data_IF_883094921685
#
_entry.id   IF_883094921685
#
_cell.length_a   1.000
_cell.length_b   1.000
_cell.length_c   1.000
_cell.angle_alpha   90.00
_cell.angle_beta   90.00
_cell.angle_gamma   90.00
#
_symmetry.space_group_name_H-M   'P 1'
#
loop_
_entity.id
_entity.type
_entity.pdbx_description
1 polymer ?
#
# COMPACT_ATOMS: atom_id res chain seq x y z
N UNK A 1 4.19 -10.34 -9.23
CA UNK A 1 4.84 -9.94 -7.74
C UNK A 1 4.67 -8.47 -7.23
N UNK A 2 4.92 -7.01 -7.84
CA UNK A 2 4.85 -6.25 -7.14
C UNK A 2 3.32 -5.97 -6.64
N UNK A 3 2.24 -6.12 -7.73
CA UNK A 3 0.61 -6.07 -7.37
C UNK A 3 0.54 -6.09 -6.10
N UNK A 4 0.76 -7.79 -6.21
CA UNK A 4 0.33 -8.41 -4.58
C UNK A 4 0.83 -7.70 -3.44
N UNK A 5 2.18 -7.06 -3.62
CA UNK A 5 3.38 -6.67 -2.52
C UNK A 5 2.13 -5.62 -2.42
N UNK A 6 2.17 -4.61 -2.80
CA UNK A 6 1.33 -3.11 -2.72
C UNK A 6 -0.21 -3.78 -2.08
N UNK A 7 -0.33 -4.73 -2.58
CA UNK A 7 -1.93 -4.75 -1.90
C UNK A 7 -2.22 -5.61 -0.23
N UNK A 8 -1.22 -6.07 -0.19
CA UNK A 8 -0.50 -6.58 1.12
C UNK A 8 -0.05 -5.49 1.94
N UNK A 9 0.28 -4.26 1.81
CA UNK A 9 0.83 -3.09 2.09
C UNK A 9 -0.46 -2.48 2.74
N UNK A 10 -1.25 -2.34 1.38
CA UNK A 10 -2.77 -1.09 1.53
C UNK A 10 -3.73 -1.84 2.45
N UNK A 11 -3.94 -3.28 2.54
CA UNK A 11 -4.53 -4.17 3.72
C UNK A 11 -4.18 -4.06 4.98
N UNK A 12 -2.94 -4.27 5.29
CA UNK A 12 -2.13 -4.27 6.45
C UNK A 12 -2.40 -3.04 6.90
N UNK A 13 -2.02 -1.48 6.29
CA UNK A 13 -1.98 -0.49 6.33
C UNK A 13 -3.49 -0.21 6.94
N UNK A 14 -5.00 -0.66 5.95
CA UNK A 14 -6.21 0.04 6.60
C UNK A 14 -6.73 -0.88 7.91
N UNK A 15 -5.82 -2.04 8.17
CA UNK A 15 -6.49 -3.10 9.33
C UNK A 15 -5.92 -2.76 10.77
N UNK A 16 -4.66 -2.46 10.39
CA UNK A 16 -3.58 -2.04 11.69
C UNK A 16 -2.91 -0.99 11.77
N UNK A 17 -2.87 0.12 10.67
CA UNK A 17 -2.79 1.82 10.78
C UNK A 17 -0.97 1.64 10.16
N UNK A 18 -0.80 2.65 9.20
CA UNK A 18 0.43 3.38 8.68
C UNK A 18 1.90 2.89 9.34
N UNK A 19 1.36 3.60 10.98
CA UNK A 19 2.40 3.37 11.73
C UNK A 19 3.04 2.01 11.98
N UNK A 20 2.56 0.61 12.17
CA UNK A 20 2.89 -0.45 12.34
C UNK A 20 3.13 -1.06 10.69
N UNK A 21 2.50 -0.60 10.00
CA UNK A 21 3.09 -0.87 8.16
C UNK A 21 4.57 -0.91 8.16
N UNK A 22 4.73 0.54 8.45
CA UNK A 22 6.06 1.11 8.46
C UNK A 22 6.97 -0.08 8.79
N UNK A 23 6.75 0.03 10.05
CA UNK A 23 7.87 -1.48 10.84
C UNK A 23 7.94 -2.79 10.11
N UNK A 24 6.75 -2.76 9.65
CA UNK A 24 6.45 -4.41 9.13
C UNK A 24 6.95 -4.42 7.66
N UNK A 25 6.59 -3.81 6.84
CA UNK A 25 7.13 -3.42 5.56
C UNK A 25 8.47 -2.82 4.84
N UNK A 26 8.94 -2.17 5.60
CA UNK A 26 10.31 -0.92 5.74
C UNK A 26 9.78 -0.34 4.30
N UNK A 27 8.39 0.57 4.32
CA UNK A 27 8.16 1.47 3.05
C UNK A 27 7.91 2.86 4.10
N UNK A 28 7.82 3.63 3.11
CA UNK A 28 7.54 5.12 3.33
C UNK A 28 6.17 5.59 3.80
N UNK A 29 6.20 6.31 5.31
CA UNK A 29 4.74 7.21 5.25
C UNK A 29 4.32 7.80 3.92
N UNK A 30 4.99 8.26 3.46
CA UNK A 30 4.47 9.34 2.21
C UNK A 30 3.95 8.31 0.48
N UNK A 31 4.70 7.01 0.52
CA UNK A 31 4.35 5.44 -0.26
C UNK A 31 3.23 5.10 0.23
N UNK A 32 3.03 4.65 1.43
CA UNK A 32 1.54 4.01 1.84
C UNK A 32 0.56 5.01 1.44
N UNK A 33 0.62 5.99 2.03
CA UNK A 33 -0.45 6.80 1.31
C UNK A 33 -0.99 7.31 -0.01
N UNK A 34 0.28 7.61 -0.70
CA UNK A 34 0.13 8.02 -2.13
C UNK A 34 -0.64 6.26 -2.99
N UNK A 35 0.02 5.35 -2.57
CA UNK A 35 -1.03 3.83 -2.88
C UNK A 35 -2.10 3.91 -2.70
N UNK A 36 -2.57 3.85 -0.95
CA UNK A 36 -3.89 4.37 -0.60
C UNK A 36 -4.77 4.95 -1.70
N UNK A 37 -4.48 6.68 -2.07
CA UNK A 37 -4.95 7.47 -2.90
C UNK A 37 -5.24 6.89 -3.96
N UNK A 38 -4.45 6.08 -4.38
CA UNK A 38 -4.45 5.66 -5.71
C UNK A 38 -4.78 4.23 -6.03
N UNK A 39 -5.23 3.68 -5.38
CA UNK A 39 -6.26 2.54 -4.82
C UNK A 39 -7.58 2.36 -4.58
N UNK A 40 -7.88 2.19 -6.15
CA UNK A 40 -9.35 2.23 -6.18
C UNK A 40 -9.98 0.98 -6.18
N UNK A 41 -9.18 0.03 -5.67
CA UNK A 41 -9.86 -1.35 -5.53
C UNK A 41 -9.92 -1.93 -6.94
N UNK A 42 -9.21 -1.81 -8.08
CA UNK A 42 -8.45 -2.52 -9.16
C UNK A 42 -7.26 -2.75 -8.93
N UNK A 43 -6.60 -3.73 -9.36
CA UNK A 43 -5.25 -4.18 -9.76
C UNK A 43 -4.72 -3.24 -11.00
N UNK A 44 -4.88 -2.64 -11.65
CA UNK A 44 -5.15 -1.56 -12.70
C UNK A 44 -4.81 -0.42 -11.97
N UNK A 45 -5.18 0.33 -10.83
CA UNK A 45 -4.87 1.65 -10.14
C UNK A 45 -3.51 1.26 -9.63
N UNK A 46 -3.03 0.49 -9.35
CA UNK A 46 -1.34 -0.05 -8.76
C UNK A 46 -0.37 -0.34 -9.54
N UNK A 47 -0.75 -0.14 -10.89
CA UNK A 47 -0.20 -0.18 -11.92
C UNK A 47 1.03 1.04 -12.19
N UNK A 48 1.60 1.50 -11.55
CA UNK A 48 2.74 2.44 -12.47
C UNK A 48 2.76 2.50 -13.92
N UNK A 49 2.43 3.59 -14.54
CA UNK A 49 1.92 3.80 -16.13
C UNK A 49 3.28 4.76 -16.49
#
# INVERSE_FOLDING_TARGET
>A
MIIEYRKSVIKYAKNKGVQKTLEEFKVSRATIYRWIKKFNGTNKSLLDR
#
